data_IF_442923545669
#
_entry.id   IF_442923545669
#
_cell.length_a   1.000
_cell.length_b   1.000
_cell.length_c   1.000
_cell.angle_alpha   90.00
_cell.angle_beta   90.00
_cell.angle_gamma   90.00
#
_symmetry.space_group_name_H-M   'P 1'
#
loop_
_entity.id
_entity.type
_entity.pdbx_description
1 polymer ?
#
# COMPACT_ATOMS: atom_id res chain seq x y z
N UNK A 1 11.68 20.17 20.47
CA UNK A 1 11.63 19.68 18.42
C UNK A 1 12.30 19.47 18.10
N UNK A 2 12.77 18.17 17.76
CA UNK A 2 14.15 17.59 17.60
C UNK A 2 13.48 16.66 16.15
N UNK A 3 14.09 17.37 15.04
CA UNK A 3 13.85 17.34 13.29
C UNK A 3 14.28 16.49 13.21
N UNK A 4 13.89 15.12 12.45
CA UNK A 4 14.75 14.17 12.16
C UNK A 4 13.85 13.76 10.62
N UNK A 5 15.32 13.30 10.06
CA UNK A 5 14.63 12.61 8.68
C UNK A 5 13.23 11.51 8.54
N UNK A 6 12.22 11.57 8.18
CA UNK A 6 11.36 10.65 7.59
C UNK A 6 11.53 9.39 7.76
N UNK A 7 10.70 8.54 8.75
CA UNK A 7 11.38 7.04 8.82
C UNK A 7 10.87 6.28 8.02
N UNK A 8 9.98 6.93 6.56
CA UNK A 8 9.24 6.20 5.89
C UNK A 8 10.32 5.00 4.93
N UNK A 9 10.44 4.01 5.03
CA UNK A 9 11.64 3.26 4.18
C UNK A 9 11.99 4.16 2.69
N UNK A 10 11.18 3.84 2.29
CA UNK A 10 11.13 4.70 0.94
C UNK A 10 10.55 6.47 0.80
N UNK A 11 10.92 6.91 1.88
CA UNK A 11 10.54 8.68 1.69
C UNK A 11 11.58 9.29 0.72
N UNK A 12 11.81 10.13 -0.66
CA UNK A 12 12.47 10.20 -1.62
C UNK A 12 12.19 11.90 -1.85
N UNK A 13 11.66 12.55 -0.77
CA UNK A 13 10.86 13.83 -1.06
C UNK A 13 11.89 14.95 -1.08
N UNK A 14 12.85 14.89 -0.87
CA UNK A 14 13.95 16.01 -0.80
C UNK A 14 15.24 15.77 -1.52
N UNK A 15 14.80 15.47 -3.13
CA UNK A 15 15.67 15.23 -3.89
C UNK A 15 16.46 14.16 -3.51
N UNK A 16 15.66 13.17 -3.36
CA UNK A 16 16.24 11.37 -3.29
C UNK A 16 16.39 11.13 -1.83
N UNK A 17 16.74 12.22 -0.86
CA UNK A 17 16.41 12.27 0.81
C UNK A 17 15.26 12.18 1.14
N UNK A 18 15.11 11.50 2.44
CA UNK A 18 13.73 12.07 3.51
C UNK A 18 13.73 12.86 3.96
N UNK A 19 12.40 13.81 3.53
CA UNK A 19 12.27 14.84 3.84
C UNK A 19 12.38 14.64 5.75
N UNK A 20 13.08 16.19 5.91
CA UNK A 20 12.85 16.47 7.32
C UNK A 20 11.27 16.41 8.03
N UNK A 21 11.19 15.82 9.42
CA UNK A 21 10.45 15.83 9.82
C UNK A 21 10.27 16.07 11.52
N UNK A 22 9.59 16.27 12.59
CA UNK A 22 9.01 16.28 13.53
C UNK A 22 7.98 15.05 14.29
N UNK A 23 7.66 14.63 13.29
CA UNK A 23 6.58 13.74 13.56
C UNK A 23 6.78 12.19 13.33
N UNK A 24 7.93 11.92 12.93
CA UNK A 24 8.43 10.80 12.57
C UNK A 24 8.04 10.20 10.99
N UNK A 25 7.18 10.61 10.75
CA UNK A 25 6.58 10.49 9.31
C UNK A 25 6.51 11.83 9.05
N UNK A 26 6.44 12.22 7.67
CA UNK A 26 5.64 13.16 7.27
C UNK A 26 4.28 13.34 6.31
N UNK A 27 3.85 14.18 6.37
CA UNK A 27 2.06 14.21 6.29
C UNK A 27 1.82 13.44 5.10
N UNK A 28 2.77 13.08 3.64
CA UNK A 28 2.69 12.35 2.87
C UNK A 28 2.62 10.50 3.09
N UNK A 29 3.89 10.54 3.66
CA UNK A 29 4.42 9.04 4.32
C UNK A 29 3.09 9.00 4.92
N UNK A 30 2.37 9.48 6.16
CA UNK A 30 1.46 9.11 7.07
C UNK A 30 -0.05 8.86 6.49
N UNK A 31 0.07 9.65 5.38
CA UNK A 31 -1.43 9.74 4.34
C UNK A 31 -1.17 8.23 3.40
N UNK A 32 -0.04 7.37 3.35
CA UNK A 32 0.26 6.74 2.55
C UNK A 32 0.37 5.72 3.31
N UNK A 33 0.48 4.94 4.83
CA UNK A 33 0.09 4.60 5.79
C UNK A 33 -1.20 3.79 5.97
N UNK A 34 -1.96 5.26 6.46
CA UNK A 34 -3.65 5.53 6.28
C UNK A 34 -3.87 4.68 5.18
N UNK A 35 -3.54 4.77 3.90
CA UNK A 35 -3.75 3.96 2.68
C UNK A 35 -4.10 2.30 2.88
N UNK A 36 -2.26 2.18 3.14
CA UNK A 36 -2.13 0.72 3.32
C UNK A 36 -2.96 0.22 4.21
N UNK A 37 -3.34 0.29 5.27
CA UNK A 37 -4.48 -0.16 6.22
C UNK A 37 -5.70 -0.06 5.87
N UNK A 38 -6.16 0.91 4.63
CA UNK A 38 -7.60 0.39 4.70
C UNK A 38 -7.10 -0.50 3.03
N UNK A 39 -6.45 -0.54 2.40
CA UNK A 39 -6.07 -1.03 1.59
C UNK A 39 -6.16 -2.66 2.03
N UNK A 40 -5.58 -3.38 2.97
CA UNK A 40 -5.66 -4.54 3.88
C UNK A 40 -6.78 -4.93 4.42
N UNK A 41 -7.67 -3.72 5.05
CA UNK A 41 -8.73 -3.62 5.25
C UNK A 41 -9.40 -4.46 4.45
N UNK A 42 -9.55 -3.97 3.36
CA UNK A 42 -10.16 -4.20 2.16
C UNK A 42 -10.03 -5.47 0.99
N UNK A 43 -8.58 -5.76 1.07
CA UNK A 43 -8.08 -6.89 0.37
C UNK A 43 -8.92 -8.22 1.66
N UNK A 44 -8.75 -8.13 3.04
CA UNK A 44 -9.69 -8.96 4.30
C UNK A 44 -11.14 -9.26 3.70
N UNK A 45 -11.52 -7.66 3.40
CA UNK A 45 -13.01 -7.95 2.79
C UNK A 45 -13.59 -8.79 1.62
N UNK A 46 -12.51 -8.73 0.75
CA UNK A 46 -12.33 -9.55 -0.41
C UNK A 46 -12.45 -11.14 -0.61
N UNK A 47 -11.32 -11.35 0.04
CA UNK A 47 -10.87 -12.43 0.67
C UNK A 47 -12.15 -13.51 1.32
N UNK A 48 -12.46 -12.54 2.08
CA UNK A 48 -13.24 -13.55 3.18
C UNK A 48 -15.03 -13.40 2.41
N UNK A 49 -15.24 -12.76 1.58
CA UNK A 49 -16.73 -12.54 1.13
C UNK A 49 -16.15 -13.05 -0.70
N UNK A 50 -15.45 -13.30 -1.40
CA UNK A 50 -15.44 -13.57 -2.14
C UNK A 50 -14.81 -14.94 -2.97
N UNK A 51 -13.93 -15.44 -1.92
CA UNK A 51 -13.28 -16.45 -2.24
C UNK A 51 -13.67 -17.28 -0.82
N UNK A 52 -14.94 -17.94 -0.88
CA UNK A 52 -15.16 -18.97 0.32
C UNK A 52 -14.54 -20.05 0.61
N UNK A 53 -14.56 -19.96 2.14
CA UNK A 53 -13.50 -21.60 2.18
C UNK A 53 -14.12 -22.88 1.59
N UNK A 54 -13.69 -23.63 1.70
CA UNK A 54 -14.36 -25.01 1.31
C UNK A 54 -15.18 -25.11 2.79
N UNK A 55 -16.31 -25.94 2.79
CA UNK A 55 -17.02 -26.77 3.29
C UNK A 55 -16.46 -27.59 3.84
N UNK A 56 -15.97 -28.14 4.76
CA UNK A 56 -15.09 -29.55 5.47
C UNK A 56 -15.49 -30.65 4.47
N UNK A 57 -15.04 -31.48 4.06
CA UNK A 57 -15.20 -32.72 3.60
C UNK A 57 -15.43 -33.91 4.85
N UNK A 58 -16.61 -34.33 4.38
CA UNK A 58 -17.01 -35.56 5.64
C UNK A 58 -16.28 -36.83 4.68
N UNK A 59 -15.07 -37.18 5.39
CA UNK A 59 -14.41 -37.91 5.68
C UNK A 59 -14.08 -38.85 4.04
N UNK A 60 -12.76 -39.13 3.82
CA UNK A 60 -11.48 -40.40 3.28
C UNK A 60 -10.73 -40.08 3.24
N UNK A 61 -9.72 -40.90 4.12
CA UNK A 61 -8.43 -41.41 4.18
C UNK A 61 -7.69 -41.34 3.16
N UNK A 62 -6.75 -40.38 2.30
CA UNK A 62 -5.97 -40.83 1.23
C UNK A 62 -4.57 -40.13 1.94
N UNK A 63 -3.51 -40.55 2.36
CA UNK A 63 -1.78 -40.33 2.06
C UNK A 63 -1.42 -40.63 0.41
N UNK A 64 -0.82 -39.06 0.15
CA UNK A 64 -0.30 -39.47 -1.04
C UNK A 64 0.98 -37.91 -0.85
N UNK A 65 1.67 -38.46 -0.65
CA UNK A 65 3.04 -37.64 -1.25
C UNK A 65 3.18 -37.06 -2.53
N UNK A 66 3.07 -35.52 -2.77
CA UNK A 66 3.06 -34.91 -4.30
C UNK A 66 2.54 -33.71 -3.34
N UNK A 67 3.91 -32.81 -3.99
CA UNK A 67 3.59 -31.44 -3.43
C UNK A 67 2.18 -30.56 -3.53
N UNK A 68 1.81 -30.12 -2.48
CA UNK A 68 0.33 -29.70 -2.27
C UNK A 68 0.63 -28.07 -3.22
N UNK A 69 0.50 -27.67 -4.27
CA UNK A 69 -0.50 -26.42 -4.59
C UNK A 69 -1.64 -26.02 -3.93
N UNK A 70 -1.74 -25.67 -2.41
CA UNK A 70 -2.76 -25.38 -1.96
C UNK A 70 -4.12 -24.83 -2.17
N UNK A 71 -5.02 -25.25 -2.06
CA UNK A 71 -6.50 -25.11 -2.61
C UNK A 71 -6.81 -23.95 -2.60
N UNK A 72 -7.22 -22.97 -3.70
CA UNK A 72 -7.45 -21.46 -3.71
C UNK A 72 -8.24 -21.34 -2.47
N UNK A 73 -8.77 -21.58 -1.81
CA UNK A 73 -9.85 -20.90 -0.76
C UNK A 73 -8.83 -21.26 0.55
N UNK A 74 -8.12 -22.33 0.33
CA UNK A 74 -6.87 -22.34 1.52
C UNK A 74 -5.99 -21.15 1.65
N UNK A 75 -5.61 -20.94 0.37
CA UNK A 75 -4.64 -19.84 0.24
C UNK A 75 -5.52 -18.39 0.96
N UNK A 76 -6.75 -18.23 0.52
CA UNK A 76 -7.89 -16.73 0.70
C UNK A 76 -7.27 -17.31 2.69
N UNK A 77 -8.03 -18.30 2.73
CA UNK A 77 -8.47 -18.43 4.08
C UNK A 77 -7.08 -17.69 5.08
N UNK A 78 -6.37 -18.53 4.71
CA UNK A 78 -4.89 -18.29 5.59
C UNK A 78 -4.12 -16.98 5.03
N UNK A 79 -4.24 -16.44 4.24
CA UNK A 79 -4.07 -15.22 3.91
C UNK A 79 -4.99 -14.23 4.67
N UNK A 80 -6.20 -14.17 4.76
CA UNK A 80 -7.16 -13.68 5.69
C UNK A 80 -7.23 -13.49 7.24
N UNK A 81 -6.64 -14.47 7.41
CA UNK A 81 -5.99 -14.79 8.67
C UNK A 81 -4.76 -14.17 8.92
N UNK A 82 -3.84 -14.18 8.32
CA UNK A 82 -2.47 -13.29 7.98
C UNK A 82 -2.68 -11.63 8.37
N UNK A 83 -3.76 -11.05 7.45
CA UNK A 83 -3.94 -10.03 7.92
C UNK A 83 -4.60 -9.87 9.04
N UNK A 84 -5.42 -10.63 9.48
CA UNK A 84 -6.06 -9.93 11.12
C UNK A 84 -5.15 -10.24 12.25
N UNK A 85 -3.95 -11.32 11.66
CA UNK A 85 -3.00 -11.29 12.58
C UNK A 85 -1.80 -10.23 12.27
N UNK A 86 -1.40 -9.58 11.53
CA UNK A 86 -0.58 -8.42 11.08
C UNK A 86 -1.45 -7.16 11.53
N UNK A 87 -3.04 -7.01 11.73
CA UNK A 87 -3.81 -5.74 11.68
C UNK A 87 -3.68 -6.10 13.83
N UNK A 88 -4.34 -7.30 13.99
CA UNK A 88 -4.07 -7.45 15.91
C UNK A 88 -2.93 -7.24 16.44
N UNK A 89 -1.56 -7.83 15.50
CA UNK A 89 -0.49 -7.26 16.53
C UNK A 89 -0.15 -5.66 16.23
N UNK A 90 0.15 -5.03 15.33
CA UNK A 90 -0.01 -3.28 15.19
C UNK A 90 -1.01 -2.76 15.96
N UNK A 91 -2.34 -2.98 16.14
CA UNK A 91 -3.03 -2.44 17.46
C UNK A 91 -2.47 -3.19 18.63
N UNK A 92 -1.96 -4.15 18.97
CA UNK A 92 -1.76 -4.39 20.18
C UNK A 92 -0.28 -3.54 20.83
N UNK A 93 0.56 -3.73 19.59
CA UNK A 93 1.99 -2.95 20.23
C UNK A 93 1.83 -1.51 19.94
N UNK A 94 1.00 -0.44 19.66
CA UNK A 94 0.18 0.82 19.80
C UNK A 94 0.07 0.75 21.51
N UNK A 95 -1.40 0.02 21.28
CA UNK A 95 -1.79 -0.26 22.46
C UNK A 95 -0.68 0.31 23.37
N UNK A 96 0.10 -1.19 24.14
CA UNK A 96 1.11 -1.47 25.02
C UNK A 96 2.22 -0.02 24.88
N UNK A 97 2.18 0.77 23.46
CA UNK A 97 3.02 1.50 23.50
C UNK A 97 2.43 2.55 23.87
N UNK A 98 1.33 2.88 24.28
CA UNK A 98 0.21 3.81 24.70
C UNK A 98 -0.12 3.74 25.71
N UNK A 99 0.13 2.60 26.91
CA UNK A 99 -1.03 2.22 27.90
C UNK A 99 -2.01 2.00 28.09
N UNK A 100 -2.87 1.88 26.78
CA UNK A 100 -4.45 1.70 26.26
C UNK A 100 -4.64 -0.10 26.47
N UNK A 101 -5.96 -0.07 26.39
CA UNK A 101 -6.28 -1.58 26.72
C UNK A 101 -6.33 -2.13 25.10
N UNK A 102 -5.31 -3.60 25.42
CA UNK A 102 -5.11 -4.17 24.08
C UNK A 102 -6.00 -4.73 23.35
N UNK A 103 -6.24 -4.82 22.09
CA UNK A 103 -6.99 -5.59 21.57
C UNK A 103 -7.31 -7.10 21.68
N UNK A 104 -8.73 -7.41 21.02
CA UNK A 104 -9.34 -8.54 21.44
C UNK A 104 -8.71 -9.70 21.47
N UNK A 105 -8.61 -10.95 22.51
CA UNK A 105 -7.93 -11.64 22.36
C UNK A 105 -7.88 -12.58 20.83
N UNK A 106 -6.92 -13.35 20.33
CA UNK A 106 -6.44 -13.90 19.28
C UNK A 106 -7.82 -15.11 18.84
N UNK A 107 -8.02 -15.72 19.93
CA UNK A 107 -9.48 -16.71 20.19
C UNK A 107 -10.43 -16.32 19.55
N UNK A 108 -10.91 -14.81 19.15
CA UNK A 108 -12.33 -14.00 18.85
C UNK A 108 -11.93 -14.44 17.02
N UNK A 109 -12.98 -14.51 16.46
CA UNK A 109 -13.09 -14.32 15.33
C UNK A 109 -12.32 -13.02 14.39
N UNK A 110 -11.65 -13.14 13.08
CA UNK A 110 -10.68 -12.43 12.56
C UNK A 110 -11.53 -11.09 11.94
N UNK A 111 -13.17 -10.87 11.73
CA UNK A 111 -14.11 -10.10 11.88
C UNK A 111 -13.70 -9.29 12.71
N UNK A 112 -13.84 -9.56 13.78
CA UNK A 112 -13.61 -8.57 15.13
C UNK A 112 -12.76 -8.11 15.31
N UNK A 113 -11.47 -8.81 15.02
CA UNK A 113 -10.16 -8.10 15.39
C UNK A 113 -9.55 -7.59 14.54
N UNK A 114 -9.92 -7.47 12.86
CA UNK A 114 -9.57 -6.84 11.74
C UNK A 114 -10.56 -5.30 12.37
N UNK A 115 -11.56 -5.26 12.55
CA UNK A 115 -12.91 -4.34 12.80
C UNK A 115 -12.27 -3.18 14.11
N UNK A 116 -11.46 -4.17 15.29
CA UNK A 116 -11.26 -3.52 16.53
C UNK A 116 -9.79 -2.81 15.93
N UNK A 117 -8.90 -3.63 15.08
CA UNK A 117 -7.77 -2.64 14.80
C UNK A 117 -7.98 -1.75 14.12
N UNK A 118 -8.66 -1.92 13.16
CA UNK A 118 -9.50 -0.71 12.25
C UNK A 118 -9.85 0.15 13.13
N UNK A 119 -10.73 0.67 13.52
CA UNK A 119 -10.94 1.48 14.39
C UNK A 119 -10.12 2.16 15.37
N UNK A 120 -8.94 1.44 15.83
CA UNK A 120 -8.53 1.81 16.94
C UNK A 120 -6.88 2.54 16.08
N UNK A 121 -6.65 2.14 15.23
CA UNK A 121 -5.38 2.45 13.93
C UNK A 121 -5.63 3.38 13.46
N UNK A 122 -6.97 3.84 12.79
CA UNK A 122 -7.23 4.51 11.73
C UNK A 122 -7.07 6.24 12.38
N UNK A 123 -7.83 6.67 13.86
CA UNK A 123 -7.67 7.97 14.26
C UNK A 123 -6.19 8.29 14.20
N UNK A 124 -5.44 7.21 14.41
CA UNK A 124 -3.79 7.37 15.42
C UNK A 124 -2.85 6.73 14.42
N UNK A 125 -3.13 7.21 13.73
CA UNK A 125 -2.14 6.94 12.03
C UNK A 125 -0.48 7.97 12.48
N UNK A 126 -0.68 9.46 12.81
CA UNK A 126 0.05 10.39 13.22
C UNK A 126 0.64 9.68 14.98
N UNK A 127 0.17 8.96 15.88
CA UNK A 127 1.04 8.35 16.49
C UNK A 127 1.60 7.11 16.31
N UNK A 128 1.18 6.37 15.84
CA UNK A 128 1.44 5.01 14.63
C UNK A 128 2.91 5.26 14.08
N UNK A 129 3.02 6.69 13.50
CA UNK A 129 3.83 7.02 12.53
C UNK A 129 5.36 7.73 13.07
N UNK A 130 5.24 8.06 14.43
CA UNK A 130 5.80 8.41 15.90
C UNK A 130 6.70 7.58 16.45
N UNK A 131 6.00 6.17 16.02
CA UNK A 131 6.97 5.04 16.86
C UNK A 131 8.17 4.73 15.70
N UNK A 132 9.17 4.06 16.74
CA UNK A 132 10.39 3.83 16.42
C UNK A 132 10.27 2.43 15.81
N UNK A 133 9.27 1.28 15.60
CA UNK A 133 8.80 0.58 14.45
C UNK A 133 7.98 0.63 13.59
N UNK A 134 7.60 1.94 13.64
CA UNK A 134 6.51 2.36 12.17
C UNK A 134 7.89 1.85 10.59
N UNK A 135 8.22 2.18 10.73
CA UNK A 135 9.34 1.24 9.04
C UNK A 135 8.81 0.13 8.70
N UNK A 136 9.22 -0.74 9.99
CA UNK A 136 8.76 -2.10 9.77
C UNK A 136 7.35 -2.63 9.79
N UNK A 137 6.46 -1.72 10.27
CA UNK A 137 5.15 -1.75 10.07
C UNK A 137 4.52 -1.58 8.34
N UNK A 138 5.74 -0.31 8.46
CA UNK A 138 5.40 -0.07 6.68
C UNK A 138 5.66 -1.06 5.85
N UNK A 139 6.34 -1.45 6.00
CA UNK A 139 7.27 -2.63 5.33
C UNK A 139 6.38 -4.36 5.13
N UNK A 140 5.61 -4.27 6.11
CA UNK A 140 4.96 -6.10 6.17
C UNK A 140 4.05 -5.30 5.67
N UNK A 141 2.88 -4.06 5.65
CA UNK A 141 1.73 -3.99 5.31
C UNK A 141 1.57 -3.73 3.65
N UNK A 142 3.05 -3.29 3.23
CA UNK A 142 3.25 -2.93 1.96
C UNK A 142 3.44 -4.51 1.34
N UNK A 143 4.23 -5.56 2.12
CA UNK A 143 4.39 -6.64 1.76
C UNK A 143 3.34 -7.33 1.30
N UNK A 144 2.69 -7.73 2.40
CA UNK A 144 1.61 -8.16 2.14
C UNK A 144 0.45 -7.77 1.01
N UNK A 145 0.47 -6.26 1.24
CA UNK A 145 -0.89 -6.13 -0.10
C UNK A 145 0.11 -6.23 -0.77
N UNK A 146 1.10 -6.62 -1.47
CA UNK A 146 1.64 -6.64 -2.63
C UNK A 146 1.63 -8.09 -3.28
N UNK A 147 1.89 -9.35 -2.35
CA UNK A 147 1.62 -10.31 -2.22
C UNK A 147 0.32 -11.06 -2.42
N UNK A 148 -0.53 -10.48 -1.90
CA UNK A 148 -2.22 -10.46 -2.47
C UNK A 148 -2.52 -10.44 -3.60
N UNK A 149 -2.27 -8.84 -4.19
CA UNK A 149 -2.28 -8.39 -5.16
C UNK A 149 -1.95 -9.17 -5.97
N UNK A 150 -0.43 -9.67 -6.54
CA UNK A 150 -0.09 -10.28 -7.15
C UNK A 150 -0.61 -11.83 -7.92
N UNK A 151 -0.90 -12.28 -6.15
CA UNK A 151 -1.76 -13.57 -6.71
C UNK A 151 -3.67 -13.39 -6.95
N UNK A 152 -3.88 -12.68 -6.70
CA UNK A 152 -5.53 -12.20 -6.97
C UNK A 152 -5.81 -12.04 -8.77
N UNK A 153 -4.62 -12.11 -9.13
CA UNK A 153 -4.55 -11.00 -10.72
C UNK A 153 -4.81 -10.14 -10.71
N UNK A 154 -5.04 -8.85 -10.05
CA UNK A 154 -5.29 -7.37 -9.80
C UNK A 154 -3.74 -6.80 -10.31
N UNK A 155 -3.04 -7.14 -10.75
CA UNK A 155 -2.27 -6.48 -11.58
C UNK A 155 -2.82 -6.24 -12.72
N UNK A 156 -3.71 -4.78 -12.53
CA UNK A 156 -4.07 -3.75 -14.12
C UNK A 156 -2.75 -3.33 -13.89
N UNK A 157 -2.52 -3.69 -15.86
CA UNK A 157 -1.59 -3.13 -16.02
C UNK A 157 -1.14 -1.57 -15.73
N UNK A 158 -0.25 -1.39 -15.39
CA UNK A 158 0.30 -0.22 -14.84
C UNK A 158 1.34 0.41 -15.99
N UNK A 159 1.37 1.49 -16.48
CA UNK A 159 2.43 1.84 -17.22
C UNK A 159 2.52 3.42 -16.31
N UNK A 160 4.26 3.38 -16.05
CA UNK A 160 4.40 4.59 -14.93
C UNK A 160 4.65 5.94 -16.11
N UNK A 161 4.30 6.81 -15.38
CA UNK A 161 4.02 8.18 -16.17
C UNK A 161 5.38 8.62 -15.61
N UNK A 162 6.32 10.29 -17.12
CA UNK A 162 7.72 10.35 -16.34
C UNK A 162 7.19 11.66 -16.00
N UNK A 163 6.46 12.00 -15.81
CA UNK A 163 5.67 13.73 -14.77
C UNK A 163 5.78 13.03 -13.37
N UNK A 164 6.27 14.28 -12.50
CA UNK A 164 6.01 13.67 -11.32
C UNK A 164 4.32 14.36 -10.75
N UNK A 165 4.49 13.75 -9.82
CA UNK A 165 2.58 13.83 -9.35
C UNK A 165 2.61 15.50 -8.78
N UNK A 166 1.24 16.30 -9.51
CA UNK A 166 1.35 17.19 -8.87
C UNK A 166 1.02 17.88 -7.44
N UNK A 167 0.50 16.44 -6.86
CA UNK A 167 0.25 16.58 -5.20
C UNK A 167 1.36 16.50 -4.41
N UNK A 168 2.39 15.74 -4.87
CA UNK A 168 3.41 15.21 -4.13
C UNK A 168 4.99 15.51 -4.92
N UNK A 169 4.85 15.68 -5.45
CA UNK A 169 6.35 16.13 -6.85
C UNK A 169 6.69 14.86 -7.20
N UNK A 170 6.44 13.46 -6.72
CA UNK A 170 7.26 12.36 -6.74
C UNK A 170 6.95 11.56 -7.91
N UNK A 171 7.79 11.42 -8.75
CA UNK A 171 7.40 10.27 -10.18
C UNK A 171 7.28 9.04 -9.66
N UNK A 172 5.86 8.84 -9.15
CA UNK A 172 5.51 7.66 -8.88
C UNK A 172 4.22 7.39 -9.66
N UNK A 173 3.43 8.43 -10.53
CA UNK A 173 2.55 8.57 -11.44
C UNK A 173 2.43 7.37 -11.64
N UNK A 174 1.83 6.32 -12.19
CA UNK A 174 0.72 5.04 -12.67
C UNK A 174 -0.08 5.24 -13.95
N UNK A 175 -0.11 5.30 -14.80
CA UNK A 175 -1.76 4.85 -15.26
C UNK A 175 -1.88 3.61 -15.07
N UNK A 176 -3.47 2.88 -14.73
CA UNK A 176 -3.82 1.95 -14.92
C UNK A 176 -5.05 1.64 -15.69
N UNK A 177 -4.72 0.72 -16.71
CA UNK A 177 -5.65 0.62 -17.56
C UNK A 177 -6.30 -0.73 -17.70
N UNK A 178 -7.60 -0.64 -17.89
CA UNK A 178 -8.31 -1.78 -17.41
C UNK A 178 -9.67 -1.66 -18.51
N UNK A 179 -10.41 -2.26 -19.15
CA UNK A 179 -11.26 -2.47 -20.43
C UNK A 179 -12.36 -1.65 -19.92
N UNK A 180 -13.21 -1.05 -18.77
CA UNK A 180 -14.03 -0.06 -18.40
C UNK A 180 -13.20 0.97 -17.43
N UNK A 181 -11.95 1.19 -17.28
CA UNK A 181 -11.43 2.27 -16.23
C UNK A 181 -10.19 2.21 -16.50
N UNK A 182 -9.83 3.60 -16.99
CA UNK A 182 -8.39 4.09 -17.44
C UNK A 182 -8.17 5.40 -16.18
N UNK A 183 -7.33 5.19 -15.66
CA UNK A 183 -7.25 5.90 -14.36
C UNK A 183 -5.64 6.43 -14.00
N UNK A 184 -5.39 7.31 -13.53
CA UNK A 184 -4.32 7.97 -13.54
C UNK A 184 -4.06 8.14 -11.84
N UNK A 185 -3.48 7.47 -11.35
CA UNK A 185 -2.76 7.65 -9.72
C UNK A 185 -1.44 7.74 -9.55
N UNK A 186 -1.41 8.21 -7.96
CA UNK A 186 0.50 8.34 -7.47
C UNK A 186 0.71 7.28 -6.48
N UNK A 187 0.98 6.24 -6.90
CA UNK A 187 2.06 4.71 -5.75
C UNK A 187 2.33 6.00 -4.69
N UNK A 188 2.94 7.14 -4.47
CA UNK A 188 3.30 7.66 -3.32
C UNK A 188 2.30 8.36 -2.16
N UNK A 189 1.18 9.41 -3.03
CA UNK A 189 0.39 10.36 -1.99
C UNK A 189 -0.76 9.44 -2.43
N UNK A 190 -1.23 9.04 -3.50
CA UNK A 190 -2.54 8.66 -3.91
C UNK A 190 -3.24 9.61 -4.21
N UNK A 191 -2.70 10.84 -4.75
CA UNK A 191 -3.45 11.62 -5.19
C UNK A 191 -3.84 11.30 -6.80
N UNK A 192 -5.03 11.15 -7.38
CA UNK A 192 -5.86 10.74 -7.97
C UNK A 192 -6.12 12.05 -9.21
N UNK A 193 -5.89 11.30 -10.80
CA UNK A 193 -6.74 12.44 -11.43
C UNK A 193 -7.85 12.18 -11.81
N UNK A 194 -9.11 13.28 -11.75
CA UNK A 194 -10.50 12.88 -12.22
C UNK A 194 -10.26 12.78 -13.87
N UNK A 195 -11.35 12.50 -14.27
CA UNK A 195 -11.46 12.41 -16.02
C UNK A 195 -11.53 13.77 -16.66
N UNK A 196 -12.32 14.73 -16.06
CA UNK A 196 -12.03 15.92 -16.88
C UNK A 196 -11.26 16.50 -16.35
N UNK A 197 -9.80 16.07 -15.69
CA UNK A 197 -8.75 16.89 -15.94
C UNK A 197 -7.36 16.38 -16.99
N UNK A 198 -7.88 15.07 -17.59
CA UNK A 198 -7.05 15.07 -18.59
C UNK A 198 -6.45 15.37 -19.65
N UNK A 199 -7.54 16.63 -20.35
CA UNK A 199 -6.73 17.11 -21.16
C UNK A 199 -5.09 18.06 -20.76
N UNK A 200 -5.93 19.17 -19.46
CA UNK A 200 -4.77 19.57 -18.67
C UNK A 200 -3.28 18.62 -18.35
N UNK A 201 -3.48 17.73 -17.96
CA UNK A 201 -2.46 16.61 -17.80
C UNK A 201 -1.75 16.20 -18.78
N UNK A 202 -2.44 16.03 -20.09
CA UNK A 202 -1.71 15.68 -21.13
C UNK A 202 -1.07 16.95 -21.77
N UNK A 203 -1.55 18.00 -21.45
CA UNK A 203 -0.74 18.88 -21.97
C UNK A 203 0.47 19.22 -20.79
N UNK A 204 0.44 19.07 -19.69
CA UNK A 204 1.79 18.83 -18.58
C UNK A 204 3.03 17.86 -18.79
N UNK A 205 2.18 16.45 -18.86
CA UNK A 205 3.10 15.48 -19.01
C UNK A 205 3.91 16.05 -20.68
N UNK A 206 3.12 16.01 -22.10
CA UNK A 206 3.84 16.90 -23.27
C UNK A 206 4.96 17.81 -22.87
N UNK A 207 4.22 19.07 -22.02
CA UNK A 207 5.63 19.81 -21.89
C UNK A 207 6.88 19.20 -20.83
N UNK A 208 6.41 18.45 -20.13
CA UNK A 208 7.68 18.01 -19.55
C UNK A 208 9.14 17.12 -20.74
N UNK A 209 8.02 16.12 -21.15
CA UNK A 209 8.70 15.51 -22.32
C UNK A 209 9.46 16.21 -23.24
N UNK A 210 8.95 17.55 -23.54
CA UNK A 210 9.34 18.15 -24.64
C UNK A 210 11.14 19.04 -23.80
N UNK A 211 11.00 19.80 -22.50
CA UNK A 211 11.67 20.01 -21.98
C UNK A 211 13.38 18.97 -21.21
N UNK A 212 12.48 17.39 -21.31
CA UNK A 212 13.54 16.38 -21.18
C UNK A 212 14.28 16.35 -22.12
N UNK A 213 13.69 16.59 -23.46
CA UNK A 213 14.10 16.37 -25.21
C UNK A 213 15.19 17.45 -25.28
N UNK A 214 15.18 18.61 -24.71
CA UNK A 214 16.05 19.67 -25.40
C UNK A 214 17.36 19.99 -25.34
N UNK A 215 18.19 18.93 -24.79
CA UNK A 215 19.65 18.90 -24.38
C UNK A 215 20.33 18.27 -25.32
N UNK A 216 20.09 17.65 -26.19
CA UNK A 216 21.15 16.94 -27.37
C UNK A 216 20.59 17.80 -28.71
N UNK A 217 21.26 18.99 -29.01
CA UNK A 217 21.81 19.23 -30.34
C UNK A 217 22.15 20.50 -30.60
N UNK A 218 23.48 20.68 -29.66
CA UNK A 218 24.58 22.07 -30.38
C UNK A 218 25.88 21.98 -29.73
N UNK A 219 26.80 20.77 -30.80
CA UNK A 219 27.74 20.61 -30.61
C UNK A 219 28.31 19.57 -32.06
N UNK A 220 29.17 19.85 -33.46
CA UNK A 220 29.59 19.47 -34.08
C UNK A 220 28.62 19.50 -35.21
N UNK A 221 28.69 20.27 -36.77
CA UNK A 221 30.08 20.90 -37.37
C UNK A 221 29.69 21.95 -38.20
N UNK A 222 30.85 22.45 -38.99
CA UNK A 222 31.05 22.81 -40.29
C UNK A 222 31.36 24.69 -40.12
N UNK A 223 32.41 24.91 -40.62
CA UNK A 223 33.43 24.66 -41.35
C UNK A 223 34.76 24.65 -40.33
#
# INVERSE_FOLDING_TARGET
MTVRPCRHPRCDRDHGNPALTELGMCDPCQRHLHRLLGWLVLDWVNLARNLPTPTAPAGTDHRATRHTYGHPAEWASDTARSIADTLNEIHDALADHLGETPPPHPTVTDRIRVRAAWRYLEPRIHLLSATDWATDTVTELSDLHRKIRSRLGHTIPRTALPTPCPSCELRTLTRSQSPNRDAIECGACGWHIPDTDYQRYARIVLDTLVDDGGDTTSAVLVQ
#
